data_IF_457343067209
#
_entry.id   IF_457343067209
#
_cell.length_a   1.000
_cell.length_b   1.000
_cell.length_c   1.000
_cell.angle_alpha   90.00
_cell.angle_beta   90.00
_cell.angle_gamma   90.00
#
_symmetry.space_group_name_H-M   'P 1'
#
loop_
_entity.id
_entity.type
_entity.pdbx_description
1 polymer ?
#
# COMPACT_ATOMS: atom_id res chain seq x y z
N UNK A 1 18.98 -16.03 13.74
CA UNK A 1 18.75 -14.39 12.85
C UNK A 1 17.55 -14.33 13.40
N UNK A 2 16.61 -13.23 14.20
CA UNK A 2 15.34 -13.02 14.27
C UNK A 2 14.97 -12.96 12.56
N UNK A 3 13.36 -13.64 12.73
CA UNK A 3 13.06 -13.62 11.31
C UNK A 3 12.65 -12.53 11.07
N UNK A 4 12.68 -11.83 9.72
CA UNK A 4 12.24 -10.93 9.24
C UNK A 4 10.56 -10.36 9.50
N UNK A 5 10.25 -8.98 10.34
CA UNK A 5 9.54 -8.63 10.22
C UNK A 5 8.49 -7.90 9.06
N UNK A 6 7.64 -8.05 8.80
CA UNK A 6 6.93 -7.66 7.75
C UNK A 6 5.11 -6.87 7.88
N UNK A 7 5.38 -6.03 7.24
CA UNK A 7 3.94 -4.89 8.12
C UNK A 7 2.76 -4.99 6.66
N UNK A 8 2.23 -5.39 6.46
CA UNK A 8 0.86 -4.81 5.17
C UNK A 8 0.13 -3.84 5.78
N UNK A 9 0.49 -2.35 5.41
CA UNK A 9 -0.55 -1.31 5.91
C UNK A 9 -1.28 -0.69 4.89
N UNK A 10 -2.60 -0.97 5.45
CA UNK A 10 -3.83 -0.56 4.05
C UNK A 10 -4.91 0.31 4.43
N UNK A 11 -4.54 1.59 4.50
CA UNK A 11 -5.57 2.86 4.31
C UNK A 11 -6.86 2.19 3.87
N UNK A 12 -8.25 2.49 4.84
CA UNK A 12 -9.32 2.01 4.31
C UNK A 12 -10.28 3.32 4.19
N UNK A 13 -11.69 3.51 3.82
CA UNK A 13 -12.50 4.02 3.93
C UNK A 13 -13.78 3.54 3.05
N UNK A 14 -14.33 3.15 3.50
CA UNK A 14 -15.73 2.78 2.64
C UNK A 14 -15.11 1.54 1.47
N UNK A 15 -14.62 0.66 1.85
CA UNK A 15 -14.53 0.12 0.78
C UNK A 15 -14.68 -1.93 1.92
N UNK A 16 -15.90 -1.93 1.73
CA UNK A 16 -16.26 -2.93 2.36
C UNK A 16 -16.54 -4.31 1.44
N UNK A 17 -16.68 -4.07 0.19
CA UNK A 17 -16.57 -4.64 -1.24
C UNK A 17 -15.21 -5.61 -1.74
N UNK A 18 -14.13 -4.63 -1.27
CA UNK A 18 -13.14 -5.03 -1.39
C UNK A 18 -12.02 -5.59 -0.47
N UNK A 19 -12.01 -4.69 0.55
CA UNK A 19 -10.91 -4.86 1.74
C UNK A 19 -10.71 -6.08 2.69
N UNK A 20 -11.64 -7.17 2.41
CA UNK A 20 -11.96 -8.66 2.68
C UNK A 20 -11.25 -9.61 2.10
N UNK A 21 -10.89 -9.33 0.74
CA UNK A 21 -9.81 -10.13 -0.44
C UNK A 21 -8.65 -9.40 -0.61
N UNK A 22 -8.46 -8.50 -0.22
CA UNK A 22 -6.93 -7.89 -0.12
C UNK A 22 -6.16 -8.05 1.16
N UNK A 23 -7.18 -8.25 2.50
CA UNK A 23 -6.71 -8.63 3.67
C UNK A 23 -5.79 -10.43 3.21
N UNK A 24 -6.39 -11.09 2.57
CA UNK A 24 -6.54 -12.62 2.53
C UNK A 24 -5.63 -12.90 1.41
N UNK A 25 -5.14 -11.50 0.71
CA UNK A 25 -4.67 -12.43 -0.70
C UNK A 25 -3.33 -11.84 -0.03
N UNK A 26 -2.97 -10.47 0.63
CA UNK A 26 -1.58 -10.03 1.14
C UNK A 26 -1.43 -11.28 2.54
N UNK A 27 -2.10 -12.20 2.83
CA UNK A 27 -1.63 -12.76 3.96
C UNK A 27 -1.20 -14.51 3.48
N UNK A 28 -1.93 -14.30 2.36
CA UNK A 28 -1.66 -15.58 1.49
C UNK A 28 0.26 -15.07 0.82
N UNK A 29 0.13 -14.40 0.05
CA UNK A 29 1.12 -13.95 -0.42
C UNK A 29 2.74 -13.57 0.59
N UNK A 30 2.30 -13.25 2.12
CA UNK A 30 3.22 -12.76 2.56
C UNK A 30 2.96 -13.48 4.07
N UNK A 31 3.24 -14.65 3.89
CA UNK A 31 3.12 -15.87 4.90
C UNK A 31 3.93 -15.40 5.95
N UNK A 32 3.32 -14.79 7.66
CA UNK A 32 3.99 -14.74 9.06
C UNK A 32 4.21 -13.14 8.66
N UNK A 33 3.67 -12.14 7.57
CA UNK A 33 3.36 -11.12 7.94
C UNK A 33 1.95 -10.40 8.96
N UNK A 34 2.37 -9.51 9.23
CA UNK A 34 1.31 -8.68 10.11
C UNK A 34 0.07 -7.86 9.11
N UNK A 35 -0.85 -7.97 8.72
CA UNK A 35 -1.82 -7.31 7.95
C UNK A 35 -2.48 -6.23 8.54
N UNK A 36 -2.09 -5.29 9.01
CA UNK A 36 -3.24 -4.05 9.40
C UNK A 36 -3.90 -2.73 8.73
N UNK A 37 -5.15 -3.15 9.17
CA UNK A 37 -6.05 -2.23 8.11
C UNK A 37 -6.35 -1.05 9.13
N UNK A 38 -6.27 0.52 8.28
CA UNK A 38 -6.55 1.52 9.43
C UNK A 38 -7.68 2.14 8.64
N UNK A 39 -8.44 1.83 9.37
CA UNK A 39 -10.00 2.58 9.11
C UNK A 39 -10.45 4.09 8.98
N UNK A 40 -10.79 4.91 8.51
CA UNK A 40 -10.70 6.17 8.65
C UNK A 40 -12.02 6.89 8.56
N UNK A 41 -13.05 6.17 9.17
CA UNK A 41 -14.26 6.49 9.37
C UNK A 41 -14.92 5.75 8.74
N UNK A 42 -14.75 4.59 7.72
CA UNK A 42 -16.09 4.26 7.51
C UNK A 42 -17.04 3.96 8.23
N UNK A 43 -17.97 4.78 7.14
CA UNK A 43 -19.31 4.61 7.56
C UNK A 43 -20.19 2.62 7.04
N UNK A 44 -19.55 1.53 6.09
CA UNK A 44 -20.26 1.05 5.82
C UNK A 44 -19.53 -0.24 6.71
N UNK A 45 -19.29 -1.88 6.45
CA UNK A 45 -18.80 -2.29 7.29
C UNK A 45 -17.36 -2.93 6.83
N UNK A 46 -16.63 -2.21 6.41
CA UNK A 46 -15.18 -1.83 6.05
C UNK A 46 -14.47 -2.58 7.53
N UNK A 47 -14.89 -2.27 8.58
CA UNK A 47 -13.86 -2.71 10.11
C UNK A 47 -14.25 -4.04 10.08
N UNK A 48 -15.45 -4.64 10.07
CA UNK A 48 -16.07 -5.60 10.59
C UNK A 48 -15.49 -7.00 9.58
N UNK A 49 -15.43 -6.55 8.08
CA UNK A 49 -14.84 -7.73 7.51
C UNK A 49 -13.61 -7.62 7.27
N UNK A 50 -13.03 -6.60 7.64
CA UNK A 50 -11.38 -6.82 7.35
C UNK A 50 -10.89 -7.15 8.79
N UNK A 51 -11.55 -7.13 9.61
CA UNK A 51 -11.50 -8.08 11.02
C UNK A 51 -11.51 -9.47 11.22
N UNK A 52 -12.91 -9.87 10.46
CA UNK A 52 -13.14 -10.99 9.85
C UNK A 52 -11.88 -11.82 8.94
N UNK A 53 -11.37 -11.14 8.02
CA UNK A 53 -10.60 -11.60 7.25
C UNK A 53 -9.14 -11.77 7.68
N UNK A 54 -9.04 -11.53 9.25
CA UNK A 54 -7.88 -11.69 9.79
C UNK A 54 -6.74 -10.20 9.89
N UNK A 55 -7.23 -9.34 9.84
CA UNK A 55 -6.45 -8.01 9.94
C UNK A 55 -6.53 -7.37 10.99
N UNK A 56 -5.22 -6.69 11.73
CA UNK A 56 -5.18 -5.76 13.06
C UNK A 56 -5.94 -4.64 12.62
N UNK A 57 -7.00 -4.25 12.90
CA UNK A 57 -8.09 -3.10 12.77
C UNK A 57 -7.75 -2.29 13.62
N UNK A 58 -7.49 -1.20 13.17
CA UNK A 58 -7.21 0.07 13.61
C UNK A 58 -7.93 1.26 13.30
N UNK A 59 -7.92 2.77 13.91
CA UNK A 59 -8.83 3.86 13.29
C UNK A 59 -8.43 4.88 13.49
N UNK A 60 -7.93 6.05 12.18
CA UNK A 60 -7.78 6.98 12.21
C UNK A 60 -8.78 8.03 12.51
N UNK A 61 -9.16 9.31 13.20
CA UNK A 61 -10.59 10.15 13.35
C UNK A 61 -10.24 11.07 12.22
N UNK A 62 -8.64 11.46 12.72
CA UNK A 62 -8.58 12.46 11.23
C UNK A 62 -8.69 12.17 10.36
N UNK A 63 -10.02 13.01 9.15
CA UNK A 63 -9.81 12.11 8.04
C UNK A 63 -8.82 13.29 7.02
N UNK A 64 -8.54 11.79 5.65
CA UNK A 64 -7.45 11.77 4.92
C UNK A 64 -6.46 11.06 4.84
N UNK A 65 -5.98 10.88 3.83
CA UNK A 65 -5.00 9.23 3.52
C UNK A 65 -3.88 9.79 4.40
N UNK A 66 -3.35 10.98 4.12
CA UNK A 66 -2.00 11.55 4.61
C UNK A 66 -1.84 11.29 6.04
N UNK A 67 -3.11 11.68 6.72
CA UNK A 67 -3.39 11.17 8.44
C UNK A 67 -3.27 9.68 8.89
N UNK A 68 -4.32 9.04 8.40
CA UNK A 68 -3.65 7.39 7.86
C UNK A 68 -1.99 7.16 7.77
N UNK A 69 -1.52 7.62 7.13
CA UNK A 69 -0.13 7.06 6.45
C UNK A 69 0.64 7.30 7.65
N UNK A 70 0.69 8.77 8.32
CA UNK A 70 1.62 9.47 9.03
C UNK A 70 1.48 8.50 10.40
N UNK A 71 0.21 7.82 10.95
CA UNK A 71 -0.92 7.30 12.11
C UNK A 71 0.28 5.74 11.94
N UNK A 72 0.00 4.78 10.70
CA UNK A 72 0.19 4.03 10.59
C UNK A 72 1.71 3.70 10.73
N UNK A 73 2.83 4.39 9.91
CA UNK A 73 4.47 4.54 10.51
C UNK A 73 4.66 5.04 11.40
N UNK A 74 4.01 5.71 12.74
CA UNK A 74 3.81 6.07 13.98
C UNK A 74 3.59 5.06 14.69
N UNK A 75 2.63 4.09 14.71
CA UNK A 75 1.86 2.73 15.87
C UNK A 75 2.88 1.37 14.73
N UNK A 76 3.10 1.76 14.15
CA UNK A 76 4.00 0.00 13.24
C UNK A 76 5.29 0.09 13.55
N UNK A 77 5.76 -0.89 14.12
CA UNK A 77 7.38 -0.99 13.76
C UNK A 77 7.60 -2.59 13.63
N UNK A 78 8.25 -2.88 12.18
CA UNK A 78 8.66 -3.40 11.48
C UNK A 78 10.16 -3.30 10.80
N UNK A 79 10.61 -4.47 10.75
CA UNK A 79 11.54 -4.52 9.10
C UNK A 79 11.53 -3.63 7.88
N UNK A 80 10.25 -4.46 7.52
CA UNK A 80 9.77 -3.82 6.15
C UNK A 80 8.24 -3.54 6.01
N UNK A 81 7.84 -2.50 4.98
CA UNK A 81 6.72 -2.17 4.95
C UNK A 81 5.98 -2.25 3.20
N UNK A 82 5.02 -3.00 3.27
CA UNK A 82 4.20 -2.93 2.47
C UNK A 82 2.77 -2.42 2.64
N UNK A 83 2.80 -1.35 1.72
CA UNK A 83 1.80 -0.13 1.52
C UNK A 83 0.93 -0.49 0.57
N UNK A 84 -0.46 -0.95 0.67
CA UNK A 84 -1.55 -0.68 -0.06
C UNK A 84 -3.13 -0.31 0.03
N UNK A 85 -3.47 0.19 -1.26
CA UNK A 85 -4.56 0.39 -1.13
C UNK A 85 -5.75 -0.53 -0.79
N UNK A 86 -6.87 -0.41 -0.10
CA UNK A 86 -8.14 -1.33 0.27
C UNK A 86 -9.02 -1.59 -1.14
N UNK A 87 -8.77 -0.86 -2.18
CA UNK A 87 -9.45 -1.43 -3.55
C UNK A 87 -9.61 -2.53 -4.27
N UNK A 88 -8.43 -3.66 -4.10
CA UNK A 88 -8.51 -4.84 -4.56
C UNK A 88 -8.01 -4.39 -6.32
N UNK A 89 -7.06 -3.11 -6.36
CA UNK A 89 -6.48 -2.96 -8.08
C UNK A 89 -5.25 -3.18 -7.91
N UNK A 90 -4.52 -4.05 -6.93
CA UNK A 90 -2.86 -4.42 -7.04
C UNK A 90 -2.99 -5.95 -6.07
N UNK A 91 -1.85 -6.59 -7.60
CA UNK A 91 -1.67 -8.45 -7.05
C UNK A 91 -0.45 -8.23 -6.37
N UNK A 92 -1.08 -9.23 -4.91
CA UNK A 92 -0.57 -9.57 -3.77
C UNK A 92 0.09 -10.24 -4.31
N UNK A 93 0.82 -10.75 -5.14
CA UNK A 93 1.61 -11.91 -5.97
C UNK A 93 3.00 -11.18 -5.81
N UNK A 94 2.83 -9.85 -6.40
CA UNK A 94 4.35 -9.12 -6.53
C UNK A 94 4.89 -8.95 -4.85
N UNK A 95 4.05 -8.61 -4.03
CA UNK A 95 4.80 -8.23 -2.97
C UNK A 95 6.42 -9.10 -2.55
N UNK A 96 6.19 -10.27 -2.78
CA UNK A 96 7.68 -11.03 -2.20
C UNK A 96 8.67 -10.38 -3.06
N UNK A 97 8.38 -10.24 -4.75
CA UNK A 97 9.66 -9.96 -5.14
C UNK A 97 9.96 -8.37 -4.83
N UNK A 98 8.77 -7.26 -4.62
CA UNK A 98 8.89 -6.07 -4.43
C UNK A 98 9.93 -6.04 -3.44
N UNK A 99 9.55 -7.14 -2.17
CA UNK A 99 10.35 -7.01 -0.91
C UNK A 99 11.52 -6.97 -0.78
N UNK A 100 11.87 -8.29 -2.13
CA UNK A 100 13.44 -8.93 -2.48
C UNK A 100 14.02 -7.88 -2.74
N UNK A 101 13.57 -6.68 -3.89
CA UNK A 101 14.18 -5.83 -4.49
C UNK A 101 14.39 -4.58 -3.27
N UNK A 102 14.13 -4.27 -3.01
CA UNK A 102 13.52 -3.77 -1.59
C UNK A 102 15.44 -4.03 -0.84
N UNK A 103 15.16 -5.34 -0.43
CA UNK A 103 16.52 -5.48 0.39
C UNK A 103 17.64 -6.31 -0.68
N UNK A 104 17.95 -6.48 -1.62
CA UNK A 104 19.23 -6.99 -2.46
C UNK A 104 19.85 -5.83 -2.75
N UNK A 105 18.96 -4.74 -3.48
CA UNK A 105 19.62 -3.26 -3.74
C UNK A 105 19.74 -2.09 -2.68
N UNK A 106 19.34 -2.65 -1.43
CA UNK A 106 19.31 -1.74 -0.14
C UNK A 106 18.60 -0.72 -0.37
N UNK A 107 17.71 -0.64 -0.79
CA UNK A 107 16.86 0.43 -1.44
C UNK A 107 16.06 0.88 -0.07
N UNK A 108 15.57 2.07 0.04
CA UNK A 108 14.58 3.05 0.94
C UNK A 108 13.29 2.73 0.87
N UNK A 109 12.77 2.57 -0.74
CA UNK A 109 11.62 2.76 -0.67
C UNK A 109 11.31 1.89 -2.27
N UNK A 110 10.68 0.97 -2.47
CA UNK A 110 10.17 0.45 -4.32
C UNK A 110 8.28 0.61 -4.47
N UNK A 111 8.52 1.76 -5.69
CA UNK A 111 7.25 1.44 -6.52
C UNK A 111 6.55 0.24 -6.89
N UNK A 112 5.40 0.16 -6.68
CA UNK A 112 4.45 -1.62 -7.06
C UNK A 112 4.01 -0.53 -8.95
N UNK A 113 4.19 -1.03 -9.71
CA UNK A 113 3.09 -0.82 -11.07
C UNK A 113 2.01 -1.42 -10.60
N UNK A 114 0.94 -0.67 -11.44
CA UNK A 114 -0.11 -1.11 -11.38
C UNK A 114 -0.05 -1.60 -12.90
N UNK A 115 -0.67 -3.19 -13.08
CA UNK A 115 -0.73 -3.85 -14.31
C UNK A 115 -2.61 -3.18 -14.75
N UNK A 116 -2.59 -2.45 -14.78
CA UNK A 116 -4.13 -2.73 -15.83
C UNK A 116 -4.56 -3.00 -17.03
N UNK A 117 -5.04 -4.11 -17.27
CA UNK A 117 -5.14 -4.50 -18.73
C UNK A 117 -6.95 -4.16 -19.03
N UNK A 118 -7.03 -3.35 -18.54
CA UNK A 118 -8.74 -3.03 -18.41
C UNK A 118 -8.44 -0.87 -19.31
N UNK A 119 -8.81 -1.44 -20.20
CA UNK A 119 -8.81 0.41 -20.82
C UNK A 119 -9.72 0.97 -20.39
N UNK A 120 -10.64 0.66 -19.65
CA UNK A 120 -12.81 1.02 -20.15
C UNK A 120 -12.71 2.19 -18.66
N UNK A 121 -12.30 2.02 -17.81
CA UNK A 121 -12.62 3.18 -16.41
C UNK A 121 -12.03 4.25 -16.33
N UNK A 122 -11.02 4.29 -17.01
CA UNK A 122 -10.17 5.79 -16.31
C UNK A 122 -10.36 7.36 -17.13
N UNK A 123 -11.03 7.89 -17.05
CA UNK A 123 -11.48 9.33 -17.27
C UNK A 123 -10.23 9.69 -17.97
N UNK A 124 -10.22 10.46 -19.21
CA UNK A 124 -9.17 10.84 -19.69
C UNK A 124 -8.37 12.02 -19.01
N UNK A 125 -8.93 12.61 -18.02
CA UNK A 125 -8.07 14.07 -17.48
C UNK A 125 -7.07 13.32 -16.59
N UNK A 126 -7.43 12.39 -15.75
CA UNK A 126 -6.70 11.71 -14.76
C UNK A 126 -5.42 10.85 -15.33
N UNK A 127 -5.27 10.72 -16.86
CA UNK A 127 -4.43 9.90 -17.48
C UNK A 127 -3.30 10.97 -17.55
N UNK A 128 -3.98 12.18 -18.49
CA UNK A 128 -3.24 13.41 -18.96
C UNK A 128 -2.09 14.34 -17.28
N UNK A 129 -3.21 14.16 -16.38
CA UNK A 129 -2.85 15.11 -15.04
C UNK A 129 -1.46 14.15 -14.09
N UNK A 130 -1.88 12.83 -14.51
CA UNK A 130 -0.73 11.58 -13.99
C UNK A 130 0.67 12.13 -14.65
N UNK A 131 0.53 11.69 -15.84
CA UNK A 131 1.57 11.74 -17.10
C UNK A 131 2.42 13.29 -17.11
N UNK A 132 1.49 14.51 -16.89
CA UNK A 132 2.33 15.47 -16.27
C UNK A 132 3.13 15.47 -15.03
N UNK A 133 2.49 15.09 -14.17
CA UNK A 133 3.35 14.78 -12.93
C UNK A 133 4.51 13.90 -13.18
N UNK A 134 4.35 12.68 -13.81
CA UNK A 134 5.42 11.92 -13.49
C UNK A 134 6.49 12.25 -14.21
N UNK A 135 6.04 13.07 -15.83
CA UNK A 135 7.12 14.27 -16.51
C UNK A 135 7.95 14.97 -15.56
N UNK A 136 7.62 15.47 -14.55
CA UNK A 136 8.24 16.95 -13.94
C UNK A 136 8.94 16.30 -13.08
N UNK A 137 8.64 15.17 -12.22
CA UNK A 137 9.23 13.89 -11.26
C UNK A 137 10.48 13.54 -11.99
N UNK A 138 10.35 13.02 -12.56
CA UNK A 138 11.44 12.57 -14.10
C UNK A 138 12.15 13.34 -14.58
N UNK A 139 11.76 14.16 -14.37
CA UNK A 139 12.53 15.79 -15.14
C UNK A 139 13.31 15.79 -14.18
N UNK A 140 13.51 16.18 -12.64
CA UNK A 140 13.62 16.81 -11.41
C UNK A 140 14.95 15.75 -11.08
N UNK A 141 13.79 14.21 -10.76
CA UNK A 141 14.84 13.28 -10.28
C UNK A 141 14.94 12.16 -11.07
N UNK A 142 15.25 12.15 -12.47
CA UNK A 142 15.56 11.18 -13.03
C UNK A 142 14.33 9.83 -13.73
N UNK A 143 14.43 9.06 -14.67
CA UNK A 143 13.29 8.24 -15.19
C UNK A 143 13.44 7.19 -14.54
N UNK A 144 13.49 7.06 -13.18
CA UNK A 144 13.38 6.03 -12.34
C UNK A 144 11.18 5.85 -11.86
N UNK A 145 10.78 6.88 -12.22
CA UNK A 145 9.37 6.66 -11.73
C UNK A 145 8.54 6.52 -12.81
N UNK A 146 7.75 5.21 -12.83
CA UNK A 146 7.12 4.85 -14.10
C UNK A 146 5.33 5.18 -13.55
N UNK A 147 4.64 5.05 -12.15
CA UNK A 147 4.09 5.07 -11.66
C UNK A 147 3.95 5.98 -10.46
N UNK A 148 3.73 7.65 -10.40
CA UNK A 148 4.06 8.26 -9.10
C UNK A 148 2.70 7.99 -8.11
N UNK A 149 1.57 8.19 -8.33
CA UNK A 149 0.49 7.83 -7.88
C UNK A 149 0.25 6.77 -7.65
N UNK A 150 0.81 4.98 -7.90
CA UNK A 150 0.65 3.96 -6.99
C UNK A 150 0.58 4.08 -5.73
N UNK A 151 -0.37 3.36 -5.47
CA UNK A 151 -0.58 3.14 -3.97
C UNK A 151 0.02 1.96 -3.49
N UNK A 152 0.55 0.95 -3.90
CA UNK A 152 1.31 -0.18 -3.89
C UNK A 152 3.04 0.13 -3.98
N UNK A 153 3.26 0.35 -2.47
CA UNK A 153 5.05 0.62 -1.90
C UNK A 153 4.89 -0.21 -0.36
N UNK A 154 6.85 -0.39 -1.24
CA UNK A 154 7.35 -1.43 -0.40
C UNK A 154 8.90 -0.32 0.38
N UNK A 155 8.41 -0.10 1.88
CA UNK A 155 9.24 0.60 2.17
C UNK A 155 10.27 -0.10 3.60
N UNK A 156 11.71 0.42 3.95
CA UNK A 156 12.54 0.38 4.95
C UNK A 156 12.23 0.62 5.81
N UNK A 157 12.45 0.01 6.93
CA UNK A 157 12.44 1.06 8.22
C UNK A 157 13.20 1.83 8.27
N UNK A 158 14.03 2.28 7.92
CA UNK A 158 15.19 2.92 7.87
C UNK A 158 14.61 4.52 7.24
N UNK A 159 13.81 4.54 6.13
CA UNK A 159 12.75 5.25 5.45
C UNK A 159 11.70 5.89 6.33
N UNK A 160 10.79 4.87 6.90
CA UNK A 160 9.55 5.04 7.71
C UNK A 160 10.08 5.64 9.13
N UNK A 161 10.68 5.38 9.75
CA UNK A 161 11.18 5.66 11.28
C UNK A 161 12.58 7.02 11.31
N UNK A 162 12.79 7.60 10.05
CA UNK A 162 14.05 9.07 9.72
C UNK A 162 13.01 10.43 10.53
#
# INVERSE_FOLDING_TARGET
>A
MNPLRIAVLIPCYNEAATIGNVVRDFRAALRGATVYVYDNNSSDDTRAIALTAGAVVRTERHQGKGNVVRRMFSDVDADVYVMVDGDDTYDALAAPSLIRHLLDESLDMVNGRRITEEVAAYRAGHRLGNRILTGLVCWFFGERFKDILSGFRVFSRRFVKS
#
